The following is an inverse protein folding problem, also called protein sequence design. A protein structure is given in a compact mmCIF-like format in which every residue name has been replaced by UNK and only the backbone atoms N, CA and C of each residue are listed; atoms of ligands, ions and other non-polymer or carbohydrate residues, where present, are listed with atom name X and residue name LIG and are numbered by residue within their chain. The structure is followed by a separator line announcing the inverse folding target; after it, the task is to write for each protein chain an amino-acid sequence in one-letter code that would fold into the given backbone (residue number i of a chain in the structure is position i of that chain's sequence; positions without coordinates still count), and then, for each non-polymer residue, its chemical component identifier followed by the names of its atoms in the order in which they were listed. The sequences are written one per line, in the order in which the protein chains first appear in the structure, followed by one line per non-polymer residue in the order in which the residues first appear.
data_IF_583447953577
#
_entry.id   IF_583447953577
#
_cell.length_a   1.000
_cell.length_b   1.000
_cell.length_c   1.000
_cell.angle_alpha   90.00
_cell.angle_beta   90.00
_cell.angle_gamma   90.00
#
_symmetry.space_group_name_H-M   'P 1'
#
loop_
_entity.id
_entity.type
_entity.pdbx_description
1 polymer ?
#
# COMPACT_ATOMS: atom_id res chain seq x y z
N UNK A 1 -11.17 24.70 1.65
CA UNK A 1 -9.78 24.32 0.92
C UNK A 1 -9.24 25.14 2.50
N UNK A 2 -8.56 23.84 3.35
CA UNK A 2 -7.73 24.09 4.16
C UNK A 2 -5.97 24.44 3.82
N UNK A 3 -5.22 25.50 4.59
CA UNK A 3 -3.76 25.29 4.35
C UNK A 3 -3.24 24.57 5.38
N UNK A 4 -1.80 23.55 4.91
CA UNK A 4 -1.73 22.67 5.79
C UNK A 4 0.13 22.90 5.59
N UNK A 5 0.71 24.04 6.75
CA UNK A 5 2.14 24.50 6.53
C UNK A 5 3.00 23.27 7.26
N UNK A 6 3.86 22.75 5.99
CA UNK A 6 4.86 22.14 6.13
C UNK A 6 6.36 22.91 7.61
N UNK A 7 6.03 22.06 9.03
CA UNK A 7 7.37 22.42 9.34
C UNK A 7 8.55 21.86 8.98
N UNK A 8 9.27 23.08 8.76
CA UNK A 8 10.69 22.76 8.69
C UNK A 8 11.64 22.45 9.79
N UNK A 9 12.32 21.31 9.89
CA UNK A 9 13.14 20.56 10.64
C UNK A 9 14.47 20.70 10.02
N UNK A 10 15.58 20.32 10.74
CA UNK A 10 16.90 19.54 10.87
C UNK A 10 16.52 18.28 10.97
N UNK A 11 17.52 17.28 10.09
CA UNK A 11 17.74 16.02 10.42
C UNK A 11 16.72 14.86 10.12
N UNK A 12 16.36 13.72 10.44
CA UNK A 12 15.90 12.78 10.15
C UNK A 12 14.19 12.88 10.80
N UNK A 13 13.37 12.58 9.44
CA UNK A 13 11.71 12.63 9.67
C UNK A 13 12.00 11.04 10.06
N UNK A 14 11.14 10.86 11.63
CA UNK A 14 10.40 9.72 12.00
C UNK A 14 9.58 9.43 11.19
N UNK A 15 9.49 8.08 10.73
CA UNK A 15 8.11 7.44 9.89
C UNK A 15 7.49 6.52 10.85
N UNK A 16 7.33 6.56 12.13
CA UNK A 16 6.82 5.92 13.31
C UNK A 16 5.86 6.82 13.82
N UNK A 17 4.84 6.76 14.04
CA UNK A 17 3.35 7.72 14.33
C UNK A 17 3.51 7.70 15.38
N UNK A 18 4.08 7.16 16.29
CA UNK A 18 4.50 7.07 18.26
C UNK A 18 5.51 7.54 18.80
N UNK A 19 6.30 8.28 17.36
CA UNK A 19 8.01 8.53 17.99
C UNK A 19 7.26 10.00 18.72
N UNK A 20 8.15 10.32 20.12
CA UNK A 20 7.75 11.71 20.48
C UNK A 20 8.05 12.63 19.45
N UNK A 21 8.34 13.13 18.31
CA UNK A 21 8.67 13.79 17.36
C UNK A 21 7.27 14.52 17.04
N UNK A 22 6.20 13.44 17.28
CA UNK A 22 4.85 13.51 16.63
C UNK A 22 4.20 14.29 17.70
N UNK A 23 4.46 13.75 18.77
CA UNK A 23 3.30 14.36 20.18
C UNK A 23 2.77 15.30 20.38
N UNK A 24 2.05 16.01 21.13
CA UNK A 24 1.74 17.39 21.58
C UNK A 24 2.93 18.27 22.31
N UNK A 25 4.16 17.19 22.67
CA UNK A 25 5.10 17.92 23.17
C UNK A 25 6.44 17.64 22.83
N UNK A 26 6.55 17.25 21.16
CA UNK A 26 7.44 17.03 20.55
C UNK A 26 7.91 18.42 19.74
N UNK A 27 8.65 18.32 18.65
CA UNK A 27 9.32 19.10 17.67
C UNK A 27 7.62 19.94 17.09
N UNK A 28 6.86 18.99 16.58
CA UNK A 28 5.62 19.28 15.62
C UNK A 28 4.27 19.77 16.32
N UNK A 29 4.69 19.93 17.91
CA UNK A 29 3.50 20.60 18.41
C UNK A 29 2.58 21.78 18.11
N UNK A 30 1.48 21.87 17.98
CA UNK A 30 0.95 22.88 17.45
C UNK A 30 1.06 23.18 15.65
N UNK A 31 1.54 21.91 14.94
CA UNK A 31 1.53 22.21 13.72
C UNK A 31 -0.02 21.73 12.87
N UNK A 32 -0.65 21.15 14.12
CA UNK A 32 -1.39 20.06 13.46
C UNK A 32 -3.00 21.06 12.91
N UNK A 33 -3.06 20.91 11.48
CA UNK A 33 -4.66 21.24 11.57
C UNK A 33 -5.49 20.15 10.52
N UNK A 34 -6.74 20.32 11.74
CA UNK A 34 -7.87 19.76 11.70
C UNK A 34 -8.95 19.88 10.02
N UNK A 35 -9.50 19.21 9.62
CA UNK A 35 -10.02 19.09 8.36
C UNK A 35 -10.98 17.86 8.41
N UNK A 36 -12.26 18.79 8.17
CA UNK A 36 -13.64 18.06 7.86
C UNK A 36 -13.78 17.13 6.62
N UNK A 37 -14.02 15.76 6.62
CA UNK A 37 -14.49 15.12 5.58
C UNK A 37 -15.75 15.23 4.48
N UNK A 38 -15.86 14.73 3.92
CA UNK A 38 -16.76 14.95 2.88
C UNK A 38 -17.24 13.57 2.55
N UNK A 39 -18.46 13.39 2.28
CA UNK A 39 -19.06 12.08 1.89
C UNK A 39 -18.85 11.99 0.46
N UNK A 40 -18.69 10.80 0.11
CA UNK A 40 -18.05 10.62 -1.86
C UNK A 40 -19.55 10.21 -2.41
N UNK A 41 -19.96 11.34 -3.01
CA UNK A 41 -21.46 11.54 -3.75
C UNK A 41 -21.24 11.63 -5.20
N UNK A 42 -20.36 11.63 -5.74
CA UNK A 42 -20.15 11.56 -7.19
C UNK A 42 -19.93 10.65 -8.00
N UNK A 43 -19.90 9.11 -7.51
CA UNK A 43 -19.54 8.50 -8.23
C UNK A 43 -20.51 7.10 -7.84
N UNK A 44 -21.61 6.57 -8.57
CA UNK A 44 -22.36 4.95 -7.81
C UNK A 44 -21.31 4.22 -7.56
N UNK A 45 -21.38 3.42 -6.56
CA UNK A 45 -22.51 3.38 -5.52
C UNK A 45 -21.69 4.86 -4.74
N UNK A 46 -22.75 5.85 -4.33
CA UNK A 46 -22.57 7.03 -3.36
C UNK A 46 -22.63 6.59 -1.93
N UNK A 47 -22.30 7.49 -1.29
CA UNK A 47 -21.92 7.33 0.60
C UNK A 47 -22.57 7.88 1.07
N UNK A 48 -23.43 8.52 1.37
CA UNK A 48 -23.71 9.84 2.37
C UNK A 48 -23.22 9.56 3.89
N UNK A 49 -22.60 8.50 4.24
CA UNK A 49 -22.53 8.21 5.47
C UNK A 49 -20.87 7.85 5.89
N UNK A 50 -19.60 7.87 5.64
CA UNK A 50 -18.88 8.42 5.54
C UNK A 50 -18.40 8.10 7.26
N UNK A 51 -18.40 6.97 8.43
CA UNK A 51 -17.69 6.97 9.61
C UNK A 51 -17.12 8.33 9.97
N UNK A 52 -15.53 8.62 9.08
CA UNK A 52 -14.62 9.40 9.40
C UNK A 52 -15.22 10.90 8.58
N UNK A 53 -15.54 11.62 10.23
CA UNK A 53 -15.91 13.08 9.66
C UNK A 53 -14.62 14.22 10.19
N UNK A 54 -13.35 13.94 10.37
CA UNK A 54 -12.41 14.90 10.18
C UNK A 54 -11.18 13.98 10.42
N UNK A 55 -10.12 14.71 9.76
CA UNK A 55 -8.89 14.14 10.22
C UNK A 55 -7.58 15.10 10.83
N UNK A 56 -7.07 15.05 12.04
CA UNK A 56 -6.25 16.12 12.24
C UNK A 56 -4.66 15.59 11.21
N UNK A 57 -4.35 17.05 10.59
CA UNK A 57 -2.49 16.76 9.37
C UNK A 57 -1.91 17.24 10.20
N UNK A 58 -1.02 16.98 10.23
CA UNK A 58 0.58 17.23 10.43
C UNK A 58 1.34 17.47 9.29
N UNK A 59 2.13 18.58 8.69
CA UNK A 59 3.28 18.13 7.48
C UNK A 59 4.68 18.67 8.18
N UNK A 60 5.33 18.32 7.27
CA UNK A 60 6.89 18.31 8.05
C UNK A 60 7.95 17.91 7.24
N UNK A 61 9.06 18.97 6.86
CA UNK A 61 10.15 18.54 5.86
C UNK A 61 11.51 18.69 6.57
N UNK A 62 12.31 18.40 5.75
CA UNK A 62 13.96 18.14 6.25
C UNK A 62 14.21 18.92 4.10
N UNK A 63 15.51 18.86 4.22
CA UNK A 63 15.92 19.34 3.02
C UNK A 63 15.69 18.62 1.91
N UNK A 64 15.64 17.37 1.76
CA UNK A 64 15.51 16.02 1.31
C UNK A 64 14.18 15.42 1.11
N UNK A 65 13.48 15.63 2.10
CA UNK A 65 11.76 15.08 2.30
C UNK A 65 11.03 15.42 2.90
N UNK A 66 9.78 14.98 2.61
CA UNK A 66 8.78 15.62 3.26
C UNK A 66 7.73 14.74 3.57
N UNK A 67 7.40 14.89 5.04
CA UNK A 67 6.37 13.77 5.61
C UNK A 67 4.94 14.58 6.26
N UNK A 68 3.53 13.85 5.69
CA UNK A 68 2.45 14.02 6.07
C UNK A 68 2.25 13.16 6.99
N UNK A 69 1.55 13.30 8.43
CA UNK A 69 0.71 12.47 9.44
C UNK A 69 -0.63 13.07 9.98
N UNK A 70 -1.69 11.58 9.13
CA UNK A 70 -2.92 12.07 9.37
C UNK A 70 -3.39 10.88 11.04
N UNK A 71 -4.04 11.65 11.25
CA UNK A 71 -4.85 11.19 12.66
C UNK A 71 -6.02 11.58 12.87
N UNK A 72 -6.69 10.13 12.95
CA UNK A 72 -8.58 10.01 12.67
C UNK A 72 -9.17 8.93 14.06
N UNK A 73 -10.61 9.54 14.37
CA UNK A 73 -10.76 8.54 15.49
C UNK A 73 -11.28 7.44 14.29
N UNK A 74 -11.02 5.97 15.32
CA UNK A 74 -11.66 4.94 14.77
C UNK A 74 -11.67 3.46 15.98
N UNK A 75 -12.80 3.93 16.51
CA UNK A 75 -12.72 2.84 17.63
C UNK A 75 -12.64 1.55 17.31
N UNK A 76 -12.54 1.14 16.03
CA UNK A 76 -12.39 -0.58 15.48
C UNK A 76 -10.68 -0.25 15.07
N UNK A 77 -10.32 -1.98 15.31
CA UNK A 77 -9.14 -2.08 14.60
C UNK A 77 -8.89 -3.37 13.28
N UNK A 78 -9.29 -2.50 12.39
CA UNK A 78 -9.53 -3.39 10.72
C UNK A 78 -8.15 -3.60 10.20
N UNK A 79 -7.40 -4.31 10.50
CA UNK A 79 -6.27 -4.58 10.28
C UNK A 79 -5.36 -6.05 9.75
N UNK A 80 -6.67 -6.62 9.36
CA UNK A 80 -6.47 -8.02 9.11
C UNK A 80 -7.71 -8.62 7.96
N UNK A 81 -7.19 -9.11 6.88
CA UNK A 81 -8.56 -9.99 5.97
C UNK A 81 -8.01 -11.39 6.26
N UNK A 82 -9.05 -12.18 7.28
CA UNK A 82 -9.23 -13.23 7.27
C UNK A 82 -10.59 -13.57 6.63
N UNK A 83 -11.59 -12.87 6.68
CA UNK A 83 -12.96 -13.54 6.37
C UNK A 83 -13.54 -13.12 4.65
N UNK A 84 -13.80 -13.45 3.69
CA UNK A 84 -14.55 -12.66 2.72
C UNK A 84 -15.18 -11.24 3.09
N UNK A 85 -15.78 -11.30 4.24
CA UNK A 85 -16.86 -10.23 4.20
C UNK A 85 -15.45 -9.45 5.10
N UNK A 86 -14.62 -9.49 5.53
CA UNK A 86 -13.84 -8.33 6.09
C UNK A 86 -13.35 -7.10 5.32
N UNK A 87 -13.34 -5.46 5.99
CA UNK A 87 -12.86 -4.58 5.15
C UNK A 87 -11.69 -4.11 5.98
N UNK A 88 -11.17 -3.21 5.24
CA UNK A 88 -10.17 -2.33 6.33
C UNK A 88 -9.93 -1.33 6.11
N UNK A 89 -8.83 -0.85 7.57
CA UNK A 89 -8.90 0.72 7.41
C UNK A 89 -7.24 0.93 6.09
N UNK A 90 -8.03 2.16 5.82
CA UNK A 90 -7.11 2.74 4.75
C UNK A 90 -7.16 4.31 5.05
N UNK A 91 -5.82 4.55 4.60
CA UNK A 91 -5.85 6.53 4.29
C UNK A 91 -5.14 6.50 3.02
N UNK A 92 -5.25 7.64 2.17
CA UNK A 92 -4.79 8.00 1.09
C UNK A 92 -4.55 9.51 1.43
N UNK A 93 -3.36 9.98 0.96
CA UNK A 93 -2.89 11.41 0.20
C UNK A 93 -2.55 11.59 -1.25
N UNK A 94 -3.08 12.19 -1.88
CA UNK A 94 -3.40 12.58 -3.42
C UNK A 94 -2.83 13.81 -3.38
N UNK A 95 -1.68 14.42 -4.87
CA UNK A 95 -1.17 14.99 -5.46
C UNK A 95 -1.42 15.24 -6.78
N UNK A 96 -1.48 16.05 -7.26
CA UNK A 96 -1.36 16.31 -9.12
C UNK A 96 0.08 15.82 -9.30
N UNK A 97 0.00 15.15 -10.50
CA UNK A 97 1.84 14.65 -11.12
C UNK A 97 2.01 16.33 -12.04
N UNK A 98 1.55 16.52 -12.87
CA UNK A 98 1.52 17.83 -13.27
C UNK A 98 0.96 19.16 -12.15
N UNK A 99 1.90 20.08 -11.68
CA UNK A 99 1.40 20.78 -10.63
C UNK A 99 1.57 22.41 -10.82
N UNK A 100 1.56 22.24 -12.60
CA UNK A 100 1.23 23.32 -13.52
C UNK A 100 0.13 23.59 -14.33
N UNK A 101 -0.58 25.17 -14.03
CA UNK A 101 -2.03 25.05 -14.72
C UNK A 101 -3.10 25.04 -13.72
N UNK A 102 -4.41 24.51 -14.52
CA UNK A 102 -5.74 24.38 -13.75
C UNK A 102 -5.44 22.86 -13.19
N UNK A 103 -5.94 22.60 -11.59
CA UNK A 103 -6.21 21.87 -10.65
C UNK A 103 -7.18 20.75 -11.32
N UNK A 104 -6.45 19.67 -11.35
CA UNK A 104 -7.20 18.34 -12.17
C UNK A 104 -8.47 18.22 -11.18
N UNK A 105 -9.74 17.42 -11.64
CA UNK A 105 -10.54 16.59 -10.64
C UNK A 105 -9.98 16.61 -9.49
N UNK A 106 -10.54 16.74 -8.40
CA UNK A 106 -10.09 15.85 -6.86
C UNK A 106 -10.50 14.22 -7.02
N UNK A 107 -11.43 14.08 -8.28
CA UNK A 107 -11.86 12.75 -8.43
C UNK A 107 -10.86 11.86 -9.26
N UNK A 108 -9.84 11.76 -8.64
CA UNK A 108 -8.44 11.05 -8.91
C UNK A 108 -8.11 11.57 -10.55
N UNK A 109 -8.52 13.03 -10.85
CA UNK A 109 -8.03 13.16 -11.70
C UNK A 109 -8.60 13.36 -13.50
N UNK A 110 -8.15 13.45 -14.80
CA UNK A 110 -8.93 13.52 -15.49
C UNK A 110 -8.15 12.89 -16.95
N UNK A 111 -8.63 12.97 -18.17
CA UNK A 111 -7.95 12.40 -20.02
C UNK A 111 -6.48 13.08 -19.22
N UNK A 112 -5.40 13.31 -19.29
CA UNK A 112 -4.27 13.60 -19.52
C UNK A 112 -3.99 14.48 -17.70
N UNK A 113 -4.49 14.44 -17.40
CA UNK A 113 -4.99 15.38 -15.89
C UNK A 113 -3.95 13.74 -15.23
N UNK A 114 -3.29 13.39 -14.64
CA UNK A 114 -2.56 12.47 -13.55
C UNK A 114 -2.57 12.74 -12.83
N UNK A 115 -2.67 12.00 -11.27
CA UNK A 115 -2.33 11.94 -10.03
C UNK A 115 -1.30 10.70 -9.34
N UNK A 116 -0.79 11.42 -8.89
CA UNK A 116 0.07 10.69 -8.09
C UNK A 116 -1.07 10.60 -6.78
N UNK A 117 -0.79 9.14 -6.07
CA UNK A 117 -2.02 8.55 -4.54
C UNK A 117 -0.97 7.93 -4.06
N UNK A 118 -0.44 8.10 -2.77
CA UNK A 118 -0.30 7.19 -1.57
C UNK A 118 -1.47 6.51 -0.50
N UNK A 119 -1.58 5.74 -0.80
CA UNK A 119 -2.30 4.82 -0.09
C UNK A 119 -1.89 3.69 1.05
N UNK A 120 -1.91 4.18 1.99
CA UNK A 120 -1.41 3.15 3.44
C UNK A 120 -2.92 2.33 3.53
N UNK A 121 -2.40 1.01 4.08
CA UNK A 121 -3.31 0.00 4.19
C UNK A 121 -2.60 -0.74 5.14
N UNK A 122 -3.84 -0.86 6.54
CA UNK A 122 -3.50 -1.11 7.49
C UNK A 122 -2.56 -2.78 7.88
N UNK A 123 -3.35 -3.39 7.12
CA UNK A 123 -3.07 -5.06 6.59
C UNK A 123 -1.64 -4.94 6.07
N UNK A 124 -1.33 -4.00 5.09
CA UNK A 124 0.07 -4.21 4.45
C UNK A 124 0.92 -3.73 5.80
N UNK A 125 0.45 -3.15 6.79
CA UNK A 125 1.57 -2.73 8.11
C UNK A 125 1.52 -3.84 8.88
N UNK A 126 0.31 -4.27 9.27
CA UNK A 126 0.15 -5.36 10.09
C UNK A 126 1.33 -6.62 9.76
N UNK A 127 1.18 -7.00 8.74
CA UNK A 127 1.74 -7.95 7.75
C UNK A 127 3.11 -7.78 7.65
N UNK A 128 3.81 -6.79 7.86
CA UNK A 128 4.96 -6.09 7.93
C UNK A 128 5.52 -5.88 6.40
N UNK A 129 4.61 -5.38 5.49
CA UNK A 129 4.90 -5.47 3.97
C UNK A 129 6.88 -5.30 3.41
N UNK A 130 7.02 -6.31 2.71
CA UNK A 130 8.51 -6.16 2.30
C UNK A 130 9.28 -7.76 3.02
N UNK A 131 8.32 -8.24 4.08
CA UNK A 131 8.70 -9.61 4.92
C UNK A 131 8.05 -10.69 4.22
N UNK A 132 8.48 -11.63 3.80
CA UNK A 132 8.01 -13.19 3.70
C UNK A 132 7.87 -14.01 4.65
N UNK A 133 6.86 -14.77 5.16
CA UNK A 133 6.93 -15.31 6.56
C UNK A 133 4.66 -15.59 6.49
N UNK A 134 4.62 -16.54 7.87
CA UNK A 134 3.53 -17.48 7.83
C UNK A 134 2.88 -16.61 8.50
N UNK A 135 3.28 -15.10 9.13
CA UNK A 135 2.45 -13.81 10.17
C UNK A 135 0.68 -14.38 9.95
N UNK A 136 0.21 -14.21 8.49
CA UNK A 136 -0.31 -14.24 8.07
C UNK A 136 -1.92 -15.43 8.15
N UNK A 137 -1.19 -16.29 8.35
CA UNK A 137 -1.71 -17.71 8.20
C UNK A 137 -1.91 -17.79 10.22
N UNK A 138 -1.27 -16.83 10.66
CA UNK A 138 -1.49 -16.71 12.60
C UNK A 138 -2.81 -15.92 12.82
N UNK A 139 -2.88 -14.89 11.95
CA UNK A 139 -4.63 -14.39 12.28
C UNK A 139 -5.69 -15.26 12.06
N UNK A 140 -5.27 -16.24 10.91
CA UNK A 140 -6.52 -17.30 10.43
C UNK A 140 -6.79 -18.27 11.99
N UNK A 141 -5.71 -18.23 12.52
CA UNK A 141 -5.86 -19.50 13.80
C UNK A 141 -6.35 -18.75 14.95
N UNK A 142 -6.12 -17.84 15.06
CA UNK A 142 -6.67 -16.42 15.75
C UNK A 142 -7.95 -16.16 15.37
N UNK A 143 -8.87 -16.34 14.36
CA UNK A 143 -9.97 -15.62 14.19
C UNK A 143 -10.72 -17.23 13.53
N UNK A 144 -10.28 -18.43 13.55
CA UNK A 144 -11.02 -19.32 13.94
C UNK A 144 -11.01 -20.54 14.39
N UNK A 145 -11.39 -20.81 15.95
CA UNK A 145 -11.12 -21.46 16.80
C UNK A 145 -10.81 -22.78 16.64
N UNK A 146 -10.82 -23.38 15.42
CA UNK A 146 -10.90 -24.88 14.78
C UNK A 146 -10.09 -25.44 13.86
N UNK A 147 -9.87 -23.91 13.23
CA UNK A 147 -9.01 -23.98 11.82
C UNK A 147 -7.22 -24.31 12.33
N UNK A 148 -6.62 -24.67 12.28
CA UNK A 148 -5.07 -24.85 12.14
C UNK A 148 -4.53 -24.44 10.92
N UNK A 149 -3.90 -23.57 10.58
CA UNK A 149 -3.58 -23.44 9.04
C UNK A 149 -2.10 -24.01 9.09
N UNK A 150 -1.70 -25.39 9.16
CA UNK A 150 -0.66 -25.61 8.81
C UNK A 150 0.41 -25.26 7.98
N UNK A 151 1.50 -24.40 8.46
CA UNK A 151 2.39 -23.87 7.75
C UNK A 151 3.33 -25.25 7.05
N UNK A 152 2.52 -25.93 6.63
CA UNK A 152 3.29 -26.85 5.57
C UNK A 152 3.35 -26.27 4.06
N UNK A 153 4.85 -25.80 4.39
CA UNK A 153 5.86 -25.83 3.19
C UNK A 153 5.25 -27.18 2.17
N UNK A 154 4.83 -26.60 0.69
CA UNK A 154 4.36 -27.71 0.14
C UNK A 154 5.92 -29.19 0.02
N UNK A 155 5.64 -30.03 1.20
CA UNK A 155 6.23 -31.36 0.94
C UNK A 155 5.44 -32.00 -0.05
N UNK A 156 5.97 -32.07 -1.22
CA UNK A 156 5.83 -32.96 -2.53
C UNK A 156 5.86 -34.76 -2.06
N UNK A 157 5.34 -35.09 -0.98
CA UNK A 157 5.42 -36.37 -0.27
C UNK A 157 6.15 -36.94 -1.78
N UNK A 158 6.89 -37.98 -2.12
CA UNK A 158 7.50 -38.43 -3.01
C UNK A 158 7.33 -40.18 -2.95
N UNK A 159 6.20 -40.78 -3.73
CA UNK A 159 6.44 -42.47 -3.46
C UNK A 159 7.89 -43.00 -4.33
N UNK A 160 8.76 -42.67 -4.87
CA UNK A 160 10.08 -42.98 -6.09
C UNK A 160 11.60 -42.25 -5.97
N UNK A 161 11.69 -41.32 -5.48
CA UNK A 161 12.83 -40.29 -5.20
C UNK A 161 13.47 -40.21 -6.30
N UNK A 162 13.17 -39.89 -7.38
CA UNK A 162 13.43 -39.75 -8.69
C UNK A 162 13.14 -38.02 -9.50
N UNK A 163 13.39 -36.75 -8.65
CA UNK A 163 13.40 -35.25 -8.97
C UNK A 163 14.89 -35.56 -9.52
N UNK A 164 15.22 -35.06 -10.87
CA UNK A 164 16.13 -34.12 -11.58
C UNK A 164 15.84 -32.92 -11.27
N UNK A 165 16.25 -31.89 -10.64
CA UNK A 165 16.33 -30.17 -10.79
C UNK A 165 16.84 -29.84 -12.19
N UNK A 166 15.94 -29.45 -12.81
CA UNK A 166 15.96 -28.88 -14.38
C UNK A 166 17.56 -28.14 -14.42
N UNK A 167 18.15 -28.34 -15.22
CA UNK A 167 19.51 -27.61 -15.64
C UNK A 167 19.56 -26.15 -15.58
N UNK A 168 18.86 -25.47 -14.38
CA UNK A 168 19.23 -23.78 -14.08
C UNK A 168 20.39 -23.84 -13.25
N UNK A 169 21.52 -23.42 -13.84
CA UNK A 169 22.52 -22.77 -13.22
C UNK A 169 22.45 -22.03 -12.18
N UNK A 170 22.64 -22.68 -10.46
CA UNK A 170 22.58 -21.27 -9.99
C UNK A 170 23.07 -20.49 -10.31
N UNK A 171 22.24 -18.78 -10.49
CA UNK A 171 22.86 -17.57 -10.58
C UNK A 171 22.02 -17.39 -11.92
N UNK A 172 21.53 -18.04 -12.65
CA UNK A 172 20.87 -17.16 -14.11
C UNK A 172 19.70 -17.87 -13.83
N UNK A 173 18.60 -16.60 -14.39
CA UNK A 173 17.37 -16.93 -14.85
C UNK A 173 17.15 -17.68 -15.91
N UNK A 174 16.63 -18.96 -16.44
CA UNK A 174 16.20 -19.39 -17.63
C UNK A 174 14.79 -19.10 -17.84
N UNK A 175 14.70 -19.41 -19.42
CA UNK A 175 13.00 -18.59 -19.82
C UNK A 175 12.35 -19.97 -19.96
N UNK A 176 10.95 -19.56 -19.56
CA UNK A 176 9.76 -20.11 -19.50
C UNK A 176 9.76 -20.69 -21.09
N UNK A 177 10.06 -20.21 -22.30
CA UNK A 177 10.58 -20.59 -23.75
C UNK A 177 11.24 -21.70 -23.78
N UNK A 178 12.14 -21.92 -23.07
CA UNK A 178 13.12 -22.98 -23.60
C UNK A 178 12.52 -24.26 -23.19
N UNK A 179 11.92 -24.32 -21.99
CA UNK A 179 11.07 -25.42 -21.45
C UNK A 179 10.10 -26.41 -22.29
N UNK A 180 9.55 -24.85 -23.31
CA UNK A 180 8.57 -25.65 -24.21
C UNK A 180 8.55 -26.15 -25.25
N UNK A 181 10.19 -25.73 -26.21
CA UNK A 181 11.04 -25.83 -27.49
C UNK A 181 10.62 -27.37 -27.55
N UNK A 182 10.85 -28.59 -27.14
CA UNK A 182 10.88 -30.01 -26.94
C UNK A 182 9.66 -31.03 -26.30
N UNK A 183 8.48 -29.71 -26.00
CA UNK A 183 7.37 -30.78 -25.41
C UNK A 183 6.55 -31.54 -26.69
N UNK A 184 7.62 -32.09 -27.78
CA UNK A 184 6.47 -32.93 -28.78
C UNK A 184 5.64 -34.17 -28.21
N UNK A 185 5.29 -35.19 -28.79
CA UNK A 185 4.12 -36.55 -28.63
C UNK A 185 5.51 -37.36 -28.06
N UNK A 186 7.18 -37.44 -29.14
CA UNK A 186 8.06 -38.60 -28.79
C UNK A 186 9.00 -38.24 -27.83
N UNK A 187 8.71 -37.68 -26.97
CA UNK A 187 9.57 -37.43 -25.76
C UNK A 187 8.77 -37.43 -24.48
N UNK A 188 7.67 -38.27 -24.02
CA UNK A 188 6.87 -38.46 -23.39
C UNK A 188 7.70 -39.07 -21.92
N UNK A 189 8.01 -39.93 -22.18
CA UNK A 189 9.49 -41.19 -21.61
C UNK A 189 10.42 -40.51 -20.52
N UNK A 190 10.48 -39.52 -21.65
CA UNK A 190 12.07 -38.73 -20.82
C UNK A 190 11.53 -37.53 -20.65
N UNK A 191 9.89 -37.09 -20.32
CA UNK A 191 9.59 -36.04 -19.21
C UNK A 191 9.71 -36.35 -17.65
N UNK A 192 10.43 -35.80 -16.80
CA UNK A 192 10.75 -35.70 -15.64
C UNK A 192 9.75 -34.29 -14.96
N UNK A 193 8.82 -34.70 -14.25
CA UNK A 193 8.19 -33.44 -13.20
C UNK A 193 9.35 -32.21 -12.97
N UNK A 194 9.08 -30.91 -13.13
CA UNK A 194 10.19 -30.51 -12.81
C UNK A 194 10.15 -29.11 -11.91
N UNK A 195 10.91 -29.32 -10.87
CA UNK A 195 10.19 -28.61 -9.58
C UNK A 195 11.12 -26.89 -10.21
N UNK A 196 9.86 -25.91 -10.20
CA UNK A 196 10.43 -24.77 -10.05
C UNK A 196 11.02 -24.54 -9.03
N UNK A 197 12.08 -23.49 -8.82
CA UNK A 197 12.99 -23.52 -7.08
C UNK A 197 11.95 -22.33 -6.94
N UNK A 198 11.52 -22.04 -6.50
CA UNK A 198 10.05 -21.31 -6.10
C UNK A 198 8.87 -22.24 -5.80
N UNK A 199 8.50 -23.32 -6.13
CA UNK A 199 7.91 -24.01 -5.79
C UNK A 199 8.54 -25.11 -4.16
N UNK A 200 7.62 -24.34 -2.80
CA UNK A 200 8.26 -24.99 -1.92
C UNK A 200 9.07 -24.08 -1.15
N UNK A 201 9.06 -22.79 -1.51
CA UNK A 201 9.41 -21.57 -0.64
C UNK A 201 8.19 -20.77 0.20
N UNK A 202 7.58 -20.86 1.32
CA UNK A 202 6.84 -21.02 2.78
C UNK A 202 6.94 -19.61 2.67
N UNK A 203 6.43 -18.75 1.34
CA UNK A 203 6.38 -16.96 1.65
C UNK A 203 4.69 -16.54 2.23
N UNK A 204 3.92 -17.46 2.40
CA UNK A 204 2.79 -17.58 2.56
C UNK A 204 1.44 -17.38 2.04
N UNK A 205 0.48 -16.27 1.67
CA UNK A 205 -0.97 -16.17 0.92
C UNK A 205 -0.52 -16.12 -0.21
N UNK A 206 0.14 -15.52 -0.75
CA UNK A 206 0.97 -14.96 -1.83
C UNK A 206 1.33 -15.51 -2.63
N UNK A 207 1.88 -16.80 -2.63
CA UNK A 207 1.80 -18.06 -3.85
C UNK A 207 1.15 -17.86 -4.86
N UNK A 208 -0.27 -17.57 -5.04
CA UNK A 208 -0.55 -17.68 -6.63
C UNK A 208 -0.31 -16.51 -6.84
N UNK A 209 -0.24 -15.53 -7.01
CA UNK A 209 -0.36 -14.15 -7.62
C UNK A 209 1.21 -14.02 -7.83
N UNK A 210 2.15 -14.57 -7.02
CA UNK A 210 3.72 -14.41 -7.80
C UNK A 210 3.78 -15.48 -8.96
N UNK A 211 3.05 -16.60 -8.77
CA UNK A 211 3.22 -17.47 -9.88
C UNK A 211 2.54 -16.63 -11.32
N UNK A 212 1.72 -16.17 -11.26
CA UNK A 212 1.03 -15.31 -12.37
C UNK A 212 1.42 -14.12 -13.05
N UNK A 213 2.94 -13.65 -11.80
CA UNK A 213 3.10 -12.39 -12.09
C UNK A 213 2.78 -11.05 -11.50
N UNK A 214 1.51 -11.11 -10.81
CA UNK A 214 1.28 -10.22 -10.01
C UNK A 214 2.04 -9.32 -9.41
N UNK A 215 2.25 -7.69 -9.41
CA UNK A 215 3.27 -7.72 -8.75
C UNK A 215 3.03 -7.44 -7.22
N UNK A 216 1.85 -6.91 -6.91
CA UNK A 216 1.34 -7.13 -5.96
C UNK A 216 1.26 -7.88 -4.77
N UNK A 217 1.99 -9.12 -5.11
CA UNK A 217 1.98 -10.32 -5.03
C UNK A 217 3.64 -10.80 -4.27
N UNK A 218 3.96 -9.03 -5.39
CA UNK A 218 5.98 -9.47 -5.14
C UNK A 218 6.03 -8.78 -4.04
N UNK A 219 6.49 -9.93 -2.75
CA UNK A 219 7.32 -8.58 -1.63
C UNK A 219 8.32 -8.04 -1.99
N UNK A 220 9.18 -8.15 -3.10
CA UNK A 220 10.16 -6.93 -3.23
C UNK A 220 10.18 -5.33 -3.52
N UNK A 221 8.77 -5.34 -4.21
CA UNK A 221 7.86 -4.56 -5.20
C UNK A 221 6.60 -3.75 -3.83
N UNK A 222 6.54 -4.70 -2.88
CA UNK A 222 5.57 -4.41 -1.33
C UNK A 222 6.45 -4.26 -0.39
N UNK A 223 7.61 -3.14 -0.36
CA UNK A 223 8.42 -2.88 1.09
C UNK A 223 8.24 -2.17 1.76
N UNK A 224 6.72 -1.18 1.42
CA UNK A 224 6.44 -0.44 2.37
C UNK A 224 4.91 -0.66 2.48
N UNK A 225 4.60 -0.36 3.67
CA UNK A 225 2.86 0.04 3.88
C UNK A 225 2.42 0.69 3.30
N UNK A 226 2.99 1.61 2.22
CA UNK A 226 1.65 2.54 1.63
C UNK A 226 2.05 2.03 -0.04
N UNK A 227 1.38 1.71 -0.27
CA UNK A 227 0.77 1.88 -2.09
C UNK A 227 1.17 3.10 -2.95
N UNK A 228 1.89 2.60 -3.45
CA UNK A 228 2.46 3.72 -5.11
C UNK A 228 1.50 3.80 -5.86
N UNK A 229 0.54 4.89 -6.20
CA UNK A 229 -0.64 4.93 -7.07
C UNK A 229 -0.73 5.79 -8.14
N UNK A 230 -1.47 5.48 -9.55
CA UNK A 230 -1.37 6.83 -10.38
C UNK A 230 -3.01 6.80 -10.81
N UNK A 231 -3.63 7.96 -11.09
CA UNK A 231 -4.55 7.89 -11.76
C UNK A 231 -5.10 8.64 -12.72
N UNK A 232 -5.90 8.88 -13.71
CA UNK A 232 -6.45 9.59 -14.69
C UNK A 232 -7.95 9.63 -14.83
N UNK A 233 -8.50 9.81 -13.44
CA UNK A 233 -10.12 9.51 -13.36
C UNK A 233 -10.18 8.31 -12.84
N UNK A 234 -11.66 8.35 -12.75
CA UNK A 234 -12.49 7.03 -11.98
C UNK A 234 -11.63 5.95 -12.77
N UNK A 235 -11.32 4.52 -12.57
CA UNK A 235 -11.46 3.25 -12.70
C UNK A 235 -10.21 3.22 -13.40
N UNK A 236 -9.28 4.80 -13.42
CA UNK A 236 -7.74 4.27 -13.79
C UNK A 236 -6.75 3.95 -13.11
N UNK A 237 -6.85 3.70 -11.57
CA UNK A 237 -6.19 3.35 -10.61
C UNK A 237 -5.13 2.44 -10.82
N UNK A 238 -3.90 2.48 -10.66
CA UNK A 238 -2.98 1.65 -11.13
C UNK A 238 -1.50 1.46 -10.45
N UNK A 239 -1.14 1.02 -9.43
CA UNK A 239 0.34 0.59 -9.02
C UNK A 239 1.09 0.94 -9.93
N UNK A 240 2.02 1.34 -8.75
CA UNK A 240 3.34 1.84 -9.80
C UNK A 240 3.98 0.55 -9.64
N UNK A 241 4.98 -0.10 -10.78
CA UNK A 241 6.21 -0.50 -10.61
C UNK A 241 7.26 -0.67 -9.55
N UNK A 242 7.78 0.96 -9.41
CA UNK A 242 8.83 1.47 -8.31
C UNK A 242 7.52 1.78 -6.75
N UNK A 243 8.23 1.52 -6.09
CA UNK A 243 7.84 1.97 -4.85
C UNK A 243 8.77 2.89 -4.03
N UNK A 244 8.35 4.45 -4.12
CA UNK A 244 9.40 5.71 -3.46
C UNK A 244 9.03 5.95 -2.46
N UNK A 245 7.54 5.87 -1.71
CA UNK A 245 7.15 6.10 -0.36
C UNK A 245 7.08 5.03 0.77
N UNK A 246 7.71 5.66 2.14
CA UNK A 246 7.77 4.67 2.93
C UNK A 246 6.72 5.23 3.86
N UNK A 247 6.12 4.71 5.38
CA UNK A 247 5.40 4.73 5.69
C UNK A 247 4.86 3.80 7.02
N UNK A 248 4.37 4.21 7.86
CA UNK A 248 3.96 2.75 9.22
C UNK A 248 2.62 4.04 9.86
N UNK A 249 1.74 3.17 9.93
CA UNK A 249 0.67 3.39 10.89
C UNK A 249 0.34 2.56 11.76
N UNK A 250 -0.13 2.99 13.10
CA UNK A 250 -0.13 2.51 14.59
C UNK A 250 -2.21 2.52 14.61
N UNK A 251 -2.60 1.76 15.55
CA UNK A 251 -3.83 2.34 16.24
C UNK A 251 -3.55 1.67 17.66
N UNK A 252 -3.48 3.64 18.43
CA UNK A 252 -3.76 3.28 19.52
C UNK A 252 -4.92 4.43 20.31
N UNK A 253 -5.66 3.92 21.66
CA UNK A 253 -6.69 4.64 21.82
C UNK A 253 -7.96 5.33 21.33
N UNK A 254 -8.42 4.01 20.08
CA UNK A 254 -9.48 4.40 19.29
C UNK A 254 -9.32 5.38 18.12
N UNK A 255 -8.20 5.90 17.88
CA UNK A 255 -7.41 6.53 16.90
C UNK A 255 -6.10 5.55 16.19
N UNK A 256 -6.72 5.86 14.71
CA UNK A 256 -5.40 5.45 13.80
C UNK A 256 -4.59 6.74 13.68
N UNK A 257 -2.77 6.58 13.57
CA UNK A 257 -1.88 7.56 13.26
C UNK A 257 -1.32 6.89 12.07
N UNK A 258 -1.28 7.94 11.10
CA UNK A 258 -0.23 7.07 10.14
C UNK A 258 0.71 7.98 9.42
N UNK A 259 2.10 8.11 8.69
CA UNK A 259 2.81 8.57 8.60
C UNK A 259 3.23 8.23 7.15
N UNK A 260 3.34 9.15 6.17
CA UNK A 260 3.54 8.93 4.70
C UNK A 260 4.95 9.91 4.85
N UNK A 261 5.90 9.36 4.09
CA UNK A 261 6.95 10.53 4.08
C UNK A 261 8.04 9.55 2.74
N UNK A 262 8.27 10.59 1.84
CA UNK A 262 9.07 10.85 0.75
C UNK A 262 10.07 11.29 0.46
N UNK A 263 10.90 11.52 -0.18
CA UNK A 263 12.18 12.44 -0.90
C UNK A 263 11.29 13.78 -1.78
N UNK A 264 11.50 14.48 -1.76
CA UNK A 264 10.88 15.26 -2.92
C UNK A 264 10.95 15.12 -4.23
N UNK A 265 12.15 14.57 -4.91
CA UNK A 265 12.24 14.37 -5.89
C UNK A 265 13.15 12.88 -6.12
N UNK A 266 12.14 11.75 -7.17
CA UNK A 266 12.56 10.76 -7.33
C UNK A 266 12.64 10.40 -8.68
N UNK A 267 13.01 9.27 -9.04
CA UNK A 267 13.41 9.43 -10.52
C UNK A 267 12.11 9.09 -11.98
N UNK A 268 11.26 8.75 -11.04
CA UNK A 268 9.94 8.27 -12.22
C UNK A 268 9.07 9.36 -12.34
N UNK A 269 8.88 9.61 -13.41
CA UNK A 269 7.93 10.43 -14.34
C UNK A 269 6.91 10.76 -13.96
N UNK A 270 6.08 9.16 -13.10
CA UNK A 270 4.61 9.37 -13.04
C UNK A 270 4.48 10.01 -11.52
N UNK A 271 5.28 10.07 -10.76
CA UNK A 271 5.72 10.86 -9.49
C UNK A 271 5.51 12.72 -9.63
N UNK A 272 4.94 12.94 -8.45
CA UNK A 272 4.21 13.90 -8.06
C UNK A 272 6.02 14.69 -7.59
N UNK A 273 6.46 15.48 -8.94
CA UNK A 273 7.83 16.03 -8.00
C UNK A 273 7.93 17.60 -7.05
N UNK A 274 8.13 17.49 -6.15
CA UNK A 274 7.93 18.91 -4.89
C UNK A 274 9.49 19.75 -5.08
N UNK A 275 8.87 20.36 -6.31
CA UNK A 275 9.85 21.44 -7.11
C UNK A 275 9.08 22.32 -6.06
N UNK A 276 8.00 23.06 -6.31
CA UNK A 276 7.41 24.51 -5.87
C UNK A 276 7.95 24.63 -4.41
N UNK A 277 6.94 25.41 -3.93
CA UNK A 277 6.59 25.75 -2.47
C UNK A 277 5.21 25.50 -1.86
N UNK A 278 4.33 24.98 -2.92
CA UNK A 278 3.13 24.42 -2.50
C UNK A 278 2.89 23.05 -3.17
N UNK A 279 1.89 22.35 -3.43
CA UNK A 279 1.12 21.60 -3.77
C UNK A 279 -0.60 21.49 -3.45
N UNK A 280 -1.53 21.30 -4.30
CA UNK A 280 -2.48 20.33 -4.10
C UNK A 280 -2.50 19.45 -3.49
N UNK A 281 -2.78 18.99 -2.54
CA UNK A 281 -3.42 17.76 -1.43
C UNK A 281 -4.88 17.31 -1.35
N UNK A 282 -4.84 16.58 -1.64
CA UNK A 282 -6.56 15.94 -1.09
C UNK A 282 -6.33 14.46 -0.20
N UNK A 283 -7.28 14.11 0.33
CA UNK A 283 -7.71 13.20 1.75
C UNK A 283 -8.12 12.15 1.60
N UNK A 284 -8.09 11.06 1.66
CA UNK A 284 -9.27 9.77 1.59
C UNK A 284 -8.96 8.79 3.39
N UNK A 285 -10.23 8.69 3.85
CA UNK A 285 -10.15 7.67 4.47
C UNK A 285 -11.39 6.64 4.13
N UNK A 286 -10.76 5.30 4.44
CA UNK A 286 -12.01 3.77 4.69
C UNK A 286 -11.97 3.37 6.16
N UNK A 287 -13.13 3.33 6.88
CA UNK A 287 -13.49 2.91 7.64
C UNK A 287 -13.70 1.54 7.72
N UNK A 288 -13.01 0.09 8.12
CA UNK A 288 -13.69 -0.93 7.56
C UNK A 288 -14.67 -1.74 8.19
N UNK A 289 -14.59 -0.54 9.63
CA UNK A 289 -16.16 -1.74 10.41
C UNK A 289 -17.63 -0.89 9.70
N UNK A 290 -17.52 -0.11 8.81
CA UNK A 290 -18.35 0.84 8.48
C UNK A 290 -18.16 0.62 6.97
N UNK A 291 -17.70 -0.68 6.38
CA UNK A 291 -17.96 -1.16 4.94
C UNK A 291 -17.49 -0.66 4.12
N UNK A 292 -16.46 0.42 4.09
CA UNK A 292 -15.95 1.10 3.46
C UNK A 292 -14.85 0.95 2.29
N UNK A 293 -15.12 0.89 0.86
CA UNK A 293 -13.73 0.52 -0.22
C UNK A 293 -14.09 1.15 -1.63
N UNK A 294 -12.88 1.31 -2.04
CA UNK A 294 -12.81 1.70 -3.44
C UNK A 294 -13.81 3.64 -3.09
N UNK A 295 -14.64 3.90 -3.95
CA UNK A 295 -14.88 4.34 -4.21
C UNK A 295 -16.28 5.18 -2.72
N UNK A 296 -16.72 4.11 -1.51
CA UNK A 296 -17.01 4.63 -0.15
C UNK A 296 -16.13 5.00 0.96
N UNK A 297 -16.08 6.04 0.67
CA UNK A 297 -15.01 6.83 1.61
C UNK A 297 -15.48 7.94 2.28
N UNK A 298 -14.61 8.51 3.13
CA UNK A 298 -14.38 9.98 3.29
C UNK A 298 -13.87 10.88 2.75
N UNK A 299 -13.98 11.77 2.07
CA UNK A 299 -12.90 12.12 0.73
C UNK A 299 -12.85 13.82 1.37
N UNK A 300 -12.20 14.86 0.84
CA UNK A 300 -11.72 15.78 0.81
C UNK A 300 -11.48 16.57 -0.84
N UNK A 301 -11.91 17.38 -0.40
CA UNK A 301 -11.44 18.59 -1.91
C UNK A 301 -9.80 18.36 -1.82
N UNK A 302 -8.85 19.20 -2.63
CA UNK A 302 -8.20 20.39 -2.94
C UNK A 302 -7.77 21.01 -1.84
N UNK A 303 -6.91 20.32 -0.83
CA UNK A 303 -6.46 21.22 0.27
C UNK A 303 -4.93 21.99 -0.12
N UNK A 304 -4.56 22.79 0.12
CA UNK A 304 -3.17 23.64 0.17
C UNK A 304 -2.33 23.22 1.22
N UNK A 305 -1.21 22.25 0.28
CA UNK A 305 0.21 21.92 1.10
C UNK A 305 1.10 22.40 0.78
N UNK A 306 1.89 23.57 2.08
CA UNK A 306 3.07 24.38 1.73
C UNK A 306 4.65 23.71 2.21
N UNK A 307 5.23 23.81 1.74
CA UNK A 307 6.72 23.33 1.91
C UNK A 307 8.16 24.16 1.62
#
# INVERSE_FOLDING_TARGET
AASIKALSIKGEIPIDPTDPFWSQNGPTKGSEVTIDMDPQMITNPMWPNPNTKWVLVKAVRNEKEIAVRLEWLDPTRNDIMVQAQSYKDQAAIMFPVKQEGEEPPFTMGGEGERVNIWQWKAEWDKENAGKGGNTTMQDMEDNYKYMAMGAGGYYMYEPDGKLAMSDFKTGEPGTKEDLRATRGATDLSKRSTTVDPGMGKNEGVYNPGRATGNILSDASKRRSSIEDLNAEGFSTLTTQAHQDVDGHGNWNNNRWSVVFKRSFATADENDTQFKGKKTPMAIAIWDGNNKERNGQKAVTQWNTLEY
#
